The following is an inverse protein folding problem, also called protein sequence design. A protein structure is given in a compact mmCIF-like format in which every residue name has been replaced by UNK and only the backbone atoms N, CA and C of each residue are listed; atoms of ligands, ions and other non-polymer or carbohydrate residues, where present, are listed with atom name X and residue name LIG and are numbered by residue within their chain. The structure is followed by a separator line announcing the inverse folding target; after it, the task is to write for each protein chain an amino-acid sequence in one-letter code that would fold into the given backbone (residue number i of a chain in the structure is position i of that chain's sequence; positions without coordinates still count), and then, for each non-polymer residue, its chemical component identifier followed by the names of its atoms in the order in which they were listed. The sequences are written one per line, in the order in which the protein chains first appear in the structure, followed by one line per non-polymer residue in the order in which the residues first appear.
data_IF_792128660793
#
_entry.id   IF_792128660793
#
_cell.length_a   1.000
_cell.length_b   1.000
_cell.length_c   1.000
_cell.angle_alpha   90.00
_cell.angle_beta   90.00
_cell.angle_gamma   90.00
#
_symmetry.space_group_name_H-M   'P 1'
#
loop_
_entity.id
_entity.type
_entity.pdbx_description
1 polymer ?
#
# COMPACT_ATOMS: atom_id res chain seq x y z
N UNK A 1 25.20 66.93 14.46
CA UNK A 1 26.08 65.53 14.15
C UNK A 1 25.39 64.78 13.06
N UNK A 2 25.99 64.18 12.03
CA UNK A 2 26.20 63.69 10.75
C UNK A 2 25.55 62.07 11.35
N UNK A 3 24.50 61.34 10.91
CA UNK A 3 24.65 59.78 10.88
C UNK A 3 25.62 59.43 10.83
N UNK A 4 26.43 59.55 9.61
CA UNK A 4 27.82 59.01 9.48
C UNK A 4 28.87 58.96 10.66
N UNK A 5 28.84 59.92 11.38
CA UNK A 5 29.57 60.28 12.28
C UNK A 5 29.50 59.01 13.51
N UNK A 6 28.05 59.12 14.11
CA UNK A 6 27.53 58.12 15.03
C UNK A 6 28.18 56.85 14.68
N UNK A 7 27.72 56.64 13.52
CA UNK A 7 27.96 55.09 13.01
C UNK A 7 29.39 54.96 13.00
N UNK A 8 30.67 55.83 12.65
CA UNK A 8 32.16 55.75 12.49
C UNK A 8 32.11 55.65 14.14
N UNK A 9 32.12 56.45 14.97
CA UNK A 9 32.23 56.23 16.28
C UNK A 9 31.74 54.77 16.81
N UNK A 10 30.65 54.48 16.68
CA UNK A 10 30.11 53.35 17.33
C UNK A 10 31.12 52.16 16.69
N UNK A 11 31.51 51.93 15.56
CA UNK A 11 31.85 51.00 15.22
C UNK A 11 33.38 51.08 15.75
N UNK A 12 34.12 51.95 15.84
CA UNK A 12 35.36 52.60 16.66
C UNK A 12 35.54 51.98 18.11
N UNK A 13 34.11 52.00 18.58
CA UNK A 13 34.10 51.89 19.72
C UNK A 13 34.09 50.49 20.17
N UNK A 14 33.69 49.82 19.62
CA UNK A 14 33.16 48.04 19.35
C UNK A 14 34.42 47.31 18.43
N UNK A 15 35.46 47.80 18.17
CA UNK A 15 36.88 47.59 17.44
C UNK A 15 37.87 47.29 18.55
N UNK A 16 37.87 48.19 19.52
CA UNK A 16 38.09 48.41 20.51
C UNK A 16 38.17 47.07 21.22
N UNK A 17 37.08 46.55 21.63
CA UNK A 17 37.02 45.57 22.67
C UNK A 17 36.32 44.21 21.87
N UNK A 18 37.32 43.94 20.86
CA UNK A 18 37.11 42.91 19.93
C UNK A 18 36.37 41.37 20.33
N UNK A 19 36.94 41.15 21.41
CA UNK A 19 36.52 39.63 21.93
C UNK A 19 35.23 39.61 22.81
N UNK A 20 34.78 40.63 23.13
CA UNK A 20 33.66 40.84 24.11
C UNK A 20 32.49 41.05 22.91
N UNK A 21 32.59 41.84 22.01
CA UNK A 21 31.57 42.24 20.80
C UNK A 21 31.38 40.77 19.80
N UNK A 22 32.43 40.68 19.95
CA UNK A 22 32.38 39.03 19.15
C UNK A 22 31.77 37.81 19.91
N UNK A 23 31.85 37.62 21.17
CA UNK A 23 31.12 36.76 21.76
C UNK A 23 29.70 37.28 22.32
N UNK A 24 29.33 38.47 22.20
CA UNK A 24 27.81 39.02 22.31
C UNK A 24 26.93 38.44 21.05
N UNK A 25 27.63 38.90 19.89
CA UNK A 25 27.37 38.19 18.37
C UNK A 25 27.04 36.95 18.14
N UNK A 26 28.38 36.22 18.71
CA UNK A 26 27.91 35.05 18.55
C UNK A 26 26.98 34.37 19.67
N UNK A 27 26.34 34.89 20.60
CA UNK A 27 25.46 34.26 21.63
C UNK A 27 24.07 34.62 21.43
N UNK A 28 24.15 35.05 20.23
CA UNK A 28 22.48 36.31 19.66
C UNK A 28 22.74 35.45 18.16
N UNK A 29 23.44 35.23 17.36
CA UNK A 29 23.44 34.43 16.28
C UNK A 29 22.94 32.82 16.53
N UNK A 30 23.70 32.05 17.57
CA UNK A 30 23.49 31.01 18.18
C UNK A 30 22.45 31.03 18.67
N UNK A 31 21.39 31.51 18.96
CA UNK A 31 20.17 31.73 19.67
C UNK A 31 18.84 32.37 18.77
N UNK A 32 19.31 33.27 18.00
CA UNK A 32 18.63 33.24 16.66
C UNK A 32 18.59 31.93 15.93
N UNK A 33 19.11 31.22 15.37
CA UNK A 33 19.77 30.00 14.65
C UNK A 33 19.10 28.92 15.15
N UNK A 34 19.25 28.71 16.12
CA UNK A 34 17.98 27.50 16.97
C UNK A 34 16.77 28.15 16.78
N UNK A 35 16.44 28.76 17.10
CA UNK A 35 14.90 29.36 17.00
C UNK A 35 14.81 28.86 15.48
N UNK A 36 15.10 29.62 14.43
CA UNK A 36 14.85 29.42 13.11
C UNK A 36 14.77 27.88 13.31
N UNK A 37 15.79 27.33 13.46
CA UNK A 37 16.19 25.92 13.27
C UNK A 37 14.77 25.31 13.81
N UNK A 38 14.51 25.07 14.95
CA UNK A 38 13.47 24.51 15.69
C UNK A 38 11.69 25.02 14.71
N UNK A 39 11.28 25.90 14.37
CA UNK A 39 10.38 26.49 13.56
C UNK A 39 10.74 25.54 12.61
N UNK A 40 11.74 26.02 11.88
CA UNK A 40 11.39 24.80 10.29
C UNK A 40 11.46 23.63 10.62
N UNK A 41 12.09 22.89 11.86
CA UNK A 41 11.46 21.62 11.77
C UNK A 41 10.33 21.48 11.91
N UNK A 42 9.43 21.91 12.70
CA UNK A 42 8.28 21.98 13.24
C UNK A 42 7.50 22.29 12.31
N UNK A 43 7.30 23.20 11.23
CA UNK A 43 6.52 23.47 9.96
C UNK A 43 6.91 22.27 8.88
N UNK A 44 7.54 21.75 8.98
CA UNK A 44 8.69 20.89 7.83
C UNK A 44 7.66 19.32 8.01
N UNK A 45 7.66 18.95 9.52
CA UNK A 45 6.93 18.18 10.03
C UNK A 45 5.62 17.93 9.90
N UNK A 46 4.72 19.29 10.10
CA UNK A 46 3.71 19.44 10.05
C UNK A 46 2.89 19.43 8.52
N UNK A 47 3.72 19.71 7.85
CA UNK A 47 3.51 20.19 6.09
C UNK A 47 3.70 18.41 6.09
N UNK A 48 4.93 17.56 6.41
CA UNK A 48 5.00 15.93 5.58
C UNK A 48 3.46 15.50 6.41
N UNK A 49 3.07 15.59 7.60
CA UNK A 49 2.05 14.74 8.16
C UNK A 49 0.81 15.13 7.60
N UNK A 50 0.74 16.51 7.04
CA UNK A 50 -0.80 17.13 6.34
C UNK A 50 -0.57 16.24 4.72
N UNK A 51 0.68 15.84 4.01
CA UNK A 51 0.82 15.06 2.65
C UNK A 51 0.65 13.72 3.15
N UNK A 52 0.83 13.46 4.19
CA UNK A 52 0.64 12.10 4.18
C UNK A 52 -1.07 11.33 4.51
N UNK A 53 -1.21 12.41 5.10
CA UNK A 53 -2.95 12.06 5.43
C UNK A 53 -3.71 12.65 4.24
N UNK A 54 -3.28 13.41 3.24
CA UNK A 54 -3.80 13.56 2.09
C UNK A 54 -3.51 12.31 1.36
N UNK A 55 -2.89 12.09 1.24
CA UNK A 55 -2.61 10.61 0.36
C UNK A 55 -3.07 9.39 1.05
N UNK A 56 -3.77 9.39 2.30
CA UNK A 56 -5.07 8.59 2.45
C UNK A 56 -5.79 8.79 2.68
N UNK A 57 -5.69 9.84 1.78
CA UNK A 57 -7.78 10.11 1.47
C UNK A 57 -8.59 11.15 2.07
N UNK A 58 -7.23 11.95 3.06
CA UNK A 58 -7.88 12.66 4.05
C UNK A 58 -8.70 12.61 5.46
N UNK A 59 -8.46 13.74 6.02
CA UNK A 59 -9.01 13.57 7.03
C UNK A 59 -10.79 12.96 7.19
N UNK A 60 -11.72 12.95 6.17
CA UNK A 60 -13.02 12.60 6.04
C UNK A 60 -12.57 11.52 5.60
N UNK A 61 -11.97 10.31 5.67
CA UNK A 61 -12.19 9.18 4.90
C UNK A 61 -12.22 8.37 6.17
N UNK A 62 -12.94 7.51 6.04
CA UNK A 62 -13.22 5.73 7.01
C UNK A 62 -12.60 4.90 6.31
N UNK A 63 -12.13 4.01 6.90
CA UNK A 63 -12.11 2.34 6.56
C UNK A 63 -12.82 1.85 6.95
N UNK A 64 -13.66 0.82 6.39
CA UNK A 64 -14.38 -0.07 7.11
C UNK A 64 -14.32 -1.22 6.43
N UNK A 65 -13.60 -2.40 7.47
CA UNK A 65 -13.46 -3.40 7.46
C UNK A 65 -14.07 -4.56 7.66
N UNK A 66 -14.22 -5.62 6.57
CA UNK A 66 -15.18 -6.82 7.37
C UNK A 66 -14.67 -7.42 8.21
N UNK A 67 -15.19 -8.84 9.46
CA UNK A 67 -15.04 -9.05 10.92
C UNK A 67 -14.20 -10.82 10.07
N UNK A 68 -14.04 -10.67 8.38
CA UNK A 68 -13.46 -12.01 8.36
C UNK A 68 -11.68 -11.69 8.24
N UNK A 69 -11.83 -10.62 8.27
CA UNK A 69 -10.15 -10.11 7.71
C UNK A 69 -9.20 -9.50 8.75
N UNK A 70 -9.36 -9.93 10.25
CA UNK A 70 -8.43 -9.72 11.27
C UNK A 70 -7.38 -11.31 10.72
N UNK A 71 -6.46 -10.73 10.10
CA UNK A 71 -5.02 -11.34 10.15
C UNK A 71 -5.01 -12.73 10.44
N UNK A 72 -4.59 -13.52 10.04
CA UNK A 72 -4.11 -15.32 9.87
C UNK A 72 -3.92 -15.86 11.03
N UNK A 73 -4.37 -15.45 11.60
CA UNK A 73 -3.77 -15.84 13.62
C UNK A 73 -5.63 -16.21 13.74
N UNK A 74 -5.92 -17.51 13.30
CA UNK A 74 -7.40 -17.76 14.23
C UNK A 74 -7.14 -18.47 15.74
N UNK A 75 -6.67 -17.08 16.39
CA UNK A 75 -7.07 -17.78 18.28
C UNK A 75 -8.74 -18.06 17.83
N UNK A 76 -9.22 -19.85 17.96
CA UNK A 76 -9.77 -20.09 18.43
C UNK A 76 -10.59 -19.62 19.14
N UNK A 77 -11.82 -18.66 19.46
CA UNK A 77 -12.52 -18.22 20.39
C UNK A 77 -13.56 -19.23 20.37
N UNK A 78 -13.76 -20.25 21.36
CA UNK A 78 -14.71 -20.99 21.81
C UNK A 78 -15.79 -20.36 22.24
N UNK A 79 -16.47 -19.37 21.31
CA UNK A 79 -17.60 -18.55 22.01
C UNK A 79 -18.70 -19.07 20.54
N UNK A 80 -19.97 -19.73 21.55
CA UNK A 80 -21.34 -19.93 20.82
C UNK A 80 -22.10 -18.71 20.72
N UNK A 81 -22.05 -18.08 19.54
CA UNK A 81 -22.69 -17.19 19.69
C UNK A 81 -23.27 -16.98 18.18
N UNK A 82 -24.15 -16.79 17.09
CA UNK A 82 -24.30 -16.71 16.14
C UNK A 82 -24.14 -15.26 15.73
N UNK A 83 -22.93 -15.09 15.68
CA UNK A 83 -22.14 -13.32 15.00
C UNK A 83 -22.79 -13.46 13.79
N UNK A 84 -23.57 -12.96 13.45
CA UNK A 84 -23.71 -12.89 11.58
C UNK A 84 -22.42 -12.51 11.36
N UNK A 85 -21.54 -12.55 10.35
CA UNK A 85 -20.49 -12.54 9.84
C UNK A 85 -20.84 -11.21 9.03
N UNK A 86 -20.12 -9.76 9.51
CA UNK A 86 -20.42 -8.60 8.62
C UNK A 86 -19.80 -9.12 7.74
N UNK A 87 -20.13 -8.82 6.29
CA UNK A 87 -19.32 -9.15 5.26
C UNK A 87 -19.46 -7.79 4.33
N UNK A 88 -18.88 -7.28 3.91
CA UNK A 88 -18.64 -6.03 2.76
C UNK A 88 -19.38 -6.58 1.34
N UNK A 89 -20.39 -6.65 1.09
CA UNK A 89 -20.93 -7.00 -0.34
C UNK A 89 -21.79 -5.58 -1.01
N UNK A 90 -21.93 -6.07 -1.95
CA UNK A 90 -22.49 -4.96 -3.00
C UNK A 90 -23.84 -4.11 -2.62
N UNK A 91 -24.69 -5.12 -1.65
CA UNK A 91 -25.79 -4.30 -0.96
C UNK A 91 -25.33 -3.64 -0.02
N UNK A 92 -24.53 -3.73 0.43
CA UNK A 92 -23.77 -3.08 2.20
C UNK A 92 -23.20 -1.66 1.59
N UNK A 93 -22.01 -1.61 -0.02
CA UNK A 93 -22.12 -0.71 0.30
C UNK A 93 -22.97 0.56 -0.71
N UNK A 94 -23.89 -0.17 -1.79
CA UNK A 94 -24.84 0.51 -2.34
C UNK A 94 -25.88 1.12 -0.76
N UNK A 95 -25.76 0.56 0.59
CA UNK A 95 -26.42 0.91 1.57
C UNK A 95 -25.50 2.53 2.08
N UNK A 96 -24.46 2.05 2.05
CA UNK A 96 -23.42 3.04 2.94
C UNK A 96 -23.64 4.52 2.09
N UNK A 97 -23.36 4.06 0.21
CA UNK A 97 -23.50 5.38 -0.35
C UNK A 97 -24.87 6.39 -0.31
N UNK A 98 -25.46 5.36 -0.16
CA UNK A 98 -26.68 6.43 0.20
C UNK A 98 -26.60 7.33 1.46
N UNK A 99 -26.04 6.71 2.24
CA UNK A 99 -26.50 7.44 3.65
C UNK A 99 -26.52 8.75 4.11
N UNK A 100 -26.89 10.03 4.99
CA UNK A 100 -26.53 11.26 4.66
C UNK A 100 -25.44 11.17 5.10
N UNK A 101 -24.63 12.40 4.58
CA UNK A 101 -23.02 12.65 4.79
C UNK A 101 -22.09 12.08 4.17
N UNK A 102 -22.32 11.04 3.03
CA UNK A 102 -21.55 9.82 2.41
C UNK A 102 -21.35 10.64 0.93
N UNK A 103 -20.29 11.04 0.38
CA UNK A 103 -19.65 11.95 -0.46
C UNK A 103 -19.14 10.37 -1.35
N UNK A 104 -18.85 9.28 -0.55
CA UNK A 104 -17.91 8.43 -1.44
C UNK A 104 -17.82 7.12 -0.63
N UNK A 105 -18.57 5.88 -1.20
CA UNK A 105 -18.26 4.83 -0.66
C UNK A 105 -17.49 3.90 -1.81
N UNK A 106 -16.19 3.92 -1.84
CA UNK A 106 -15.43 2.85 -2.81
C UNK A 106 -15.16 1.23 -1.93
N UNK A 107 -15.22 0.22 -2.83
CA UNK A 107 -15.15 -0.64 -2.13
C UNK A 107 -13.56 -1.06 -2.91
N UNK A 108 -13.01 -1.74 -1.67
CA UNK A 108 -11.42 -2.26 -1.99
C UNK A 108 -11.68 -3.75 -1.86
N UNK A 109 -10.94 -4.70 -3.02
CA UNK A 109 -10.37 -5.63 -2.96
C UNK A 109 -9.33 -5.96 -2.46
N UNK A 110 -8.26 -6.47 -1.76
CA UNK A 110 -7.30 -7.32 -1.78
C UNK A 110 -6.73 -8.01 -2.05
N UNK A 111 -5.78 -8.59 -2.88
CA UNK A 111 -4.71 -9.84 -3.15
C UNK A 111 -3.81 -9.79 -3.21
N UNK A 112 -2.81 -10.82 -2.58
CA UNK A 112 -1.68 -10.86 -3.23
C UNK A 112 -1.71 -11.54 -4.46
N UNK A 113 -0.38 -10.97 -5.14
CA UNK A 113 0.04 -11.37 -6.66
C UNK A 113 1.16 -11.12 -6.46
N UNK A 114 1.89 -12.33 -7.54
CA UNK A 114 2.97 -12.61 -7.59
C UNK A 114 3.22 -11.89 -9.60
N UNK A 115 4.37 -11.50 -8.87
CA UNK A 115 4.59 -10.22 -10.57
C UNK A 115 5.91 -10.70 -11.01
N UNK A 116 6.55 -11.11 -12.33
CA UNK A 116 7.67 -12.00 -12.55
C UNK A 116 7.88 -11.04 -14.06
N UNK A 117 9.34 -11.09 -14.32
CA UNK A 117 10.03 -10.21 -15.07
C UNK A 117 11.76 -10.67 -15.24
N UNK A 118 11.76 -11.79 -16.35
CA UNK A 118 13.09 -12.13 -16.56
C UNK A 118 12.70 -13.66 -15.28
N UNK A 119 14.12 -13.26 -14.88
CA UNK A 119 14.85 -14.02 -13.68
C UNK A 119 13.91 -13.28 -12.25
N UNK A 120 13.42 -11.89 -12.25
CA UNK A 120 13.29 -11.23 -11.29
C UNK A 120 11.80 -11.94 -10.62
N UNK A 121 11.15 -12.14 -9.69
CA UNK A 121 10.08 -11.94 -9.19
C UNK A 121 9.55 -10.78 -7.44
N UNK A 122 8.53 -10.46 -7.50
CA UNK A 122 7.98 -10.01 -6.34
C UNK A 122 6.57 -10.47 -6.36
N UNK A 123 6.55 -10.37 -4.54
CA UNK A 123 5.34 -10.72 -4.31
C UNK A 123 4.70 -9.38 -3.73
N UNK A 124 3.56 -9.00 -4.29
CA UNK A 124 2.88 -7.66 -4.00
C UNK A 124 1.68 -7.67 -3.28
N UNK A 125 1.07 -6.98 -2.92
CA UNK A 125 -0.76 -6.82 -2.61
C UNK A 125 -1.11 -5.83 -3.51
N UNK A 126 -2.23 -6.55 -4.36
CA UNK A 126 -2.99 -5.47 -5.57
C UNK A 126 -3.92 -5.28 -4.90
N UNK A 127 -4.75 -3.81 -4.67
CA UNK A 127 -5.57 -2.94 -4.89
C UNK A 127 -6.84 -2.96 -5.62
N UNK A 128 -7.67 -3.90 -6.00
CA UNK A 128 -8.62 -3.22 -7.23
C UNK A 128 -9.87 -2.27 -6.32
N UNK A 129 -9.74 -1.41 -7.09
CA UNK A 129 -10.59 0.00 -6.68
C UNK A 129 -11.11 0.52 -7.95
N UNK A 130 -12.34 1.22 -7.50
CA UNK A 130 -13.46 1.69 -8.50
C UNK A 130 -12.67 2.91 -8.83
N UNK A 131 -12.76 3.37 -10.02
CA UNK A 131 -12.09 4.30 -10.43
C UNK A 131 -12.41 5.94 -9.96
N UNK A 132 -13.52 5.94 -9.28
CA UNK A 132 -13.62 7.11 -8.23
C UNK A 132 -13.18 6.67 -7.23
N UNK A 133 -12.94 5.50 -6.57
CA UNK A 133 -12.07 5.10 -5.79
C UNK A 133 -10.55 5.06 -5.68
N UNK A 134 -9.85 5.11 -6.59
CA UNK A 134 -8.57 5.43 -7.07
C UNK A 134 -8.46 7.10 -7.17
N UNK A 135 -9.57 7.66 -7.72
CA UNK A 135 -9.40 9.11 -8.07
C UNK A 135 -9.50 9.72 -6.24
N UNK A 136 -9.96 9.18 -5.15
CA UNK A 136 -10.06 9.82 -4.20
C UNK A 136 -8.78 9.77 -3.29
N UNK A 137 -7.60 8.63 -3.70
CA UNK A 137 -6.80 8.66 -2.92
C UNK A 137 -5.13 10.17 -3.40
N UNK A 138 -5.63 10.70 -4.24
CA UNK A 138 -5.23 11.48 -4.59
C UNK A 138 -3.49 11.29 -5.24
N UNK A 139 -3.08 10.36 -5.40
CA UNK A 139 -1.77 9.92 -5.84
C UNK A 139 -1.45 10.86 -7.13
N UNK A 140 -0.38 11.18 -6.57
CA UNK A 140 0.96 12.05 -7.62
C UNK A 140 1.65 10.77 -8.56
N UNK A 141 0.90 11.32 -9.62
CA UNK A 141 1.46 9.76 -10.49
C UNK A 141 2.46 10.65 -11.47
N UNK A 142 3.82 10.32 -11.19
CA UNK A 142 5.04 10.92 -12.15
C UNK A 142 5.06 10.71 -13.62
N UNK A 143 4.85 10.00 -13.98
CA UNK A 143 4.46 9.61 -14.80
C UNK A 143 2.98 8.60 -15.25
N UNK A 144 2.14 8.52 -16.33
CA UNK A 144 1.05 7.64 -16.84
C UNK A 144 -0.48 8.58 -16.39
N UNK A 145 -1.07 7.34 -15.80
CA UNK A 145 -2.36 7.65 -15.83
C UNK A 145 -3.44 6.93 -15.18
N UNK A 146 -4.57 6.93 -14.31
CA UNK A 146 -5.58 6.20 -14.12
C UNK A 146 -5.85 4.97 -14.94
N UNK A 147 -5.54 3.83 -14.50
CA UNK A 147 -6.32 2.19 -15.42
C UNK A 147 -7.57 2.74 -15.57
N UNK A 148 -7.87 2.01 -17.41
CA UNK A 148 -9.24 2.40 -17.64
C UNK A 148 -9.76 1.20 -17.42
N UNK A 149 -11.03 1.26 -17.20
CA UNK A 149 -12.61 0.53 -17.32
C UNK A 149 -12.22 -0.24 -18.00
N UNK A 150 -12.79 -2.05 -18.17
CA UNK A 150 -12.89 -2.19 -19.41
C UNK A 150 -12.35 -2.33 -21.00
N UNK A 151 -11.25 -2.38 -20.65
CA UNK A 151 -10.16 -2.76 -21.84
C UNK A 151 -9.51 -4.17 -21.93
N UNK A 152 -10.63 -4.90 -20.83
CA UNK A 152 -9.76 -6.43 -20.89
C UNK A 152 -8.67 -6.98 -20.95
N UNK A 153 -7.52 -5.33 -20.49
CA UNK A 153 -6.26 -6.02 -19.76
C UNK A 153 -6.18 -5.06 -18.93
N UNK A 154 -5.69 -6.05 -17.67
CA UNK A 154 -5.70 -5.15 -16.50
C UNK A 154 -4.33 -4.28 -16.55
N UNK A 155 -5.06 -3.31 -16.61
CA UNK A 155 -3.49 -2.21 -15.62
C UNK A 155 -3.24 -1.77 -14.29
N UNK A 156 -2.00 -1.79 -14.31
CA UNK A 156 -1.80 -1.25 -12.87
C UNK A 156 -0.75 0.11 -12.79
N UNK A 157 -0.83 0.53 -11.50
CA UNK A 157 -0.37 1.70 -10.97
C UNK A 157 0.60 1.35 -9.89
N UNK A 158 1.84 1.17 -9.54
CA UNK A 158 3.07 1.02 -8.80
C UNK A 158 3.44 2.24 -8.09
N UNK A 159 3.41 1.75 -6.82
CA UNK A 159 3.78 2.55 -5.80
C UNK A 159 5.45 2.42 -6.08
N UNK A 160 5.97 3.75 -5.68
CA UNK A 160 7.46 4.31 -5.71
C UNK A 160 8.69 3.08 -5.24
N UNK A 161 7.65 2.29 -4.34
CA UNK A 161 8.85 1.31 -3.34
C UNK A 161 8.96 -0.43 -4.26
N UNK A 162 7.35 0.01 -5.08
CA UNK A 162 7.45 -1.71 -5.70
C UNK A 162 8.83 -2.28 -6.13
N UNK A 163 9.61 -1.56 -6.81
CA UNK A 163 10.63 -2.10 -6.96
C UNK A 163 11.96 -2.80 -6.54
N UNK A 164 12.02 -2.10 -5.29
CA UNK A 164 12.74 -2.93 -4.49
C UNK A 164 12.07 -4.67 -3.96
N UNK A 165 10.91 -4.68 -4.10
CA UNK A 165 10.63 -5.62 -3.76
C UNK A 165 10.66 -7.34 -4.65
N UNK A 166 11.27 -6.33 -5.47
CA UNK A 166 11.69 -8.00 -6.70
C UNK A 166 13.24 -8.05 -6.03
N UNK A 167 13.28 -9.80 -6.43
CA UNK A 167 14.30 -10.22 -6.22
C UNK A 167 14.23 -11.22 -7.33
N UNK A 168 15.64 -11.85 -7.25
CA UNK A 168 16.34 -12.49 -8.66
C UNK A 168 16.20 -14.38 -7.60
N UNK A 169 14.99 -15.04 -8.55
CA UNK A 169 14.76 -16.24 -8.29
C UNK A 169 15.93 -17.02 -8.33
N UNK A 170 16.93 -16.78 -9.07
CA UNK A 170 17.90 -18.13 -8.08
C UNK A 170 18.81 -18.02 -7.48
N UNK A 171 19.21 -16.41 -7.13
CA UNK A 171 20.01 -16.55 -5.77
C UNK A 171 19.42 -15.94 -4.74
N UNK A 172 17.96 -15.21 -4.24
CA UNK A 172 16.87 -15.28 -3.77
C UNK A 172 17.37 -12.93 -3.34
N UNK A 173 18.24 -12.87 -3.97
CA UNK A 173 18.83 -11.92 -3.73
C UNK A 173 18.07 -10.44 -4.25
N UNK A 174 17.62 -9.58 -3.56
CA UNK A 174 16.73 -8.73 -3.72
C UNK A 174 17.86 -7.03 -3.94
N UNK A 175 16.65 -5.74 -3.44
CA UNK A 175 17.66 -4.52 -2.81
C UNK A 175 18.20 -4.52 -2.08
N UNK A 176 17.19 -5.00 -0.68
CA UNK A 176 17.68 -5.11 0.65
C UNK A 176 18.85 -5.98 1.25
N UNK A 177 19.57 -7.03 0.31
CA UNK A 177 20.53 -7.82 0.48
C UNK A 177 21.82 -6.94 -0.64
N UNK A 178 21.98 -6.81 -1.46
CA UNK A 178 22.52 -6.18 -2.55
C UNK A 178 22.57 -4.32 -2.39
N UNK A 179 21.50 -3.57 -2.10
CA UNK A 179 21.63 -1.99 -1.83
C UNK A 179 21.23 -2.06 -3.72
N UNK A 180 20.93 -2.98 -4.24
CA UNK A 180 21.02 -2.15 -5.92
C UNK A 180 19.75 -2.63 -6.13
N UNK A 181 19.13 -1.60 -7.26
CA UNK A 181 17.87 -1.89 -7.55
C UNK A 181 17.58 -3.06 -9.12
N UNK A 182 16.89 -3.88 -9.34
CA UNK A 182 16.84 -4.22 -10.29
C UNK A 182 16.49 -3.50 -11.84
N UNK A 183 17.42 -3.78 -12.35
CA UNK A 183 17.11 -3.14 -13.92
C UNK A 183 15.92 -3.45 -14.56
N UNK A 184 14.57 -3.08 -14.43
CA UNK A 184 12.96 -3.20 -14.73
C UNK A 184 12.56 -2.20 -14.67
N UNK A 185 12.43 -1.79 -15.87
CA UNK A 185 10.94 -0.58 -16.04
C UNK A 185 10.14 -0.70 -16.19
N UNK A 186 9.35 -0.53 -15.08
CA UNK A 186 8.09 -0.68 -14.49
C UNK A 186 7.12 -0.29 -15.25
N UNK A 187 7.59 1.14 -15.81
CA UNK A 187 6.83 2.15 -17.05
C UNK A 187 6.22 1.27 -18.53
N UNK A 188 7.67 0.75 -19.10
CA UNK A 188 8.31 0.22 -20.51
C UNK A 188 7.91 -1.43 -20.74
N UNK A 189 8.02 -1.61 -19.52
CA UNK A 189 8.33 -3.52 -19.05
C UNK A 189 6.56 -3.93 -19.38
N UNK A 190 6.61 -5.31 -19.63
CA UNK A 190 5.59 -5.81 -19.79
C UNK A 190 6.09 -6.79 -18.31
N UNK A 191 5.09 -7.02 -17.80
CA UNK A 191 5.23 -8.27 -16.44
C UNK A 191 4.14 -8.92 -16.65
N UNK A 192 4.42 -10.30 -16.09
CA UNK A 192 3.77 -11.85 -15.72
C UNK A 192 3.05 -11.38 -14.70
N UNK A 193 1.77 -11.28 -14.24
CA UNK A 193 1.33 -11.45 -12.97
C UNK A 193 0.59 -13.14 -12.93
N UNK A 194 0.70 -13.87 -11.72
CA UNK A 194 -0.16 -14.59 -11.35
C UNK A 194 -0.51 -14.45 -10.00
N UNK A 195 -1.90 -14.62 -10.20
CA UNK A 195 -3.23 -14.69 -8.88
C UNK A 195 -3.06 -16.25 -7.84
N UNK A 196 -2.76 -16.78 -8.51
CA UNK A 196 -2.55 -18.67 -7.83
C UNK A 196 -1.33 -18.46 -6.87
N UNK A 197 -1.00 -17.80 -5.87
CA UNK A 197 -0.19 -17.93 -5.16
C UNK A 197 -0.08 -19.07 -4.47
N UNK A 198 -0.65 -19.15 -3.69
CA UNK A 198 -0.79 -21.31 -3.35
C UNK A 198 0.41 -22.11 -3.65
N UNK A 199 -0.37 -22.11 -5.04
CA UNK A 199 -0.19 -23.09 -5.45
C UNK A 199 1.32 -22.79 -6.59
N UNK A 200 2.15 -21.84 -7.10
CA UNK A 200 3.16 -21.08 -7.73
C UNK A 200 4.37 -21.42 -6.72
N UNK A 201 3.71 -21.15 -5.33
CA UNK A 201 4.82 -21.39 -4.58
C UNK A 201 5.03 -22.84 -4.18
N UNK A 202 4.06 -23.48 -3.82
CA UNK A 202 3.99 -25.16 -3.67
C UNK A 202 5.39 -25.42 -5.05
N UNK A 203 5.16 -25.32 -6.20
CA UNK A 203 5.73 -25.58 -7.40
C UNK A 203 7.37 -24.87 -7.27
N UNK A 204 7.41 -24.11 -7.06
CA UNK A 204 8.61 -23.27 -6.35
C UNK A 204 9.36 -24.18 -5.50
N UNK A 205 9.03 -24.28 -4.06
CA UNK A 205 8.92 -24.78 -3.32
C UNK A 205 9.93 -26.26 -3.93
N UNK A 206 9.26 -26.89 -4.45
CA UNK A 206 9.33 -28.40 -5.12
C UNK A 206 10.70 -28.32 -5.57
N UNK A 207 10.93 -27.04 -6.76
CA UNK A 207 12.10 -26.76 -7.67
C UNK A 207 13.58 -26.74 -6.64
N UNK A 208 13.02 -26.12 -5.41
CA UNK A 208 14.34 -25.37 -4.83
C UNK A 208 14.69 -26.45 -3.14
N UNK A 209 13.79 -27.37 -3.36
CA UNK A 209 13.65 -28.30 -2.18
C UNK A 209 14.61 -29.21 -2.25
N UNK A 210 15.64 -29.85 -2.10
CA UNK A 210 16.25 -31.10 -1.63
C UNK A 210 17.83 -30.51 -1.66
N UNK A 211 18.52 -30.09 -0.70
CA UNK A 211 19.87 -30.18 -0.80
C UNK A 211 20.87 -29.83 1.24
N UNK A 212 19.77 -30.25 1.55
CA UNK A 212 20.59 -30.51 3.08
C UNK A 212 19.89 -30.86 4.33
N UNK A 213 20.05 -31.73 4.89
CA UNK A 213 19.94 -32.95 6.31
C UNK A 213 18.58 -33.21 6.18
N UNK A 214 18.74 -35.06 5.65
CA UNK A 214 18.16 -35.82 6.53
C UNK A 214 18.53 -36.36 7.43
N UNK A 215 18.60 -35.78 8.56
CA UNK A 215 18.90 -36.24 9.76
C UNK A 215 17.10 -36.71 10.71
N UNK A 216 16.60 -37.91 10.62
CA UNK A 216 15.77 -38.47 11.64
C UNK A 216 14.50 -37.68 12.50
N UNK A 217 13.45 -38.11 12.38
CA UNK A 217 12.18 -37.85 13.18
C UNK A 217 11.20 -37.76 12.68
N UNK A 218 10.83 -39.24 12.97
CA UNK A 218 9.28 -40.00 13.15
C UNK A 218 7.97 -39.85 13.22
N UNK A 219 7.17 -39.54 11.67
CA UNK A 219 5.93 -39.27 12.23
C UNK A 219 5.05 -38.16 11.90
N UNK A 220 4.38 -38.03 10.66
CA UNK A 220 3.70 -37.69 10.87
C UNK A 220 2.93 -37.93 9.10
N UNK A 221 2.15 -38.87 8.99
CA UNK A 221 1.53 -39.28 7.76
C UNK A 221 0.65 -37.94 7.17
N UNK A 222 1.41 -36.91 6.16
CA UNK A 222 0.57 -36.31 5.56
C UNK A 222 0.36 -36.60 4.26
N UNK A 223 -1.00 -36.73 4.08
CA UNK A 223 -1.63 -37.49 3.34
C UNK A 223 -1.20 -37.29 1.81
N UNK A 224 -0.05 -37.48 1.11
CA UNK A 224 0.66 -36.87 -0.75
C UNK A 224 -0.66 -37.17 -1.48
N UNK A 225 -1.88 -37.04 -1.48
CA UNK A 225 -2.39 -36.75 -2.87
C UNK A 225 -1.51 -36.47 -3.97
N UNK A 226 -1.17 -37.29 -4.85
CA UNK A 226 -0.30 -37.42 -6.23
C UNK A 226 -1.93 -36.41 -6.84
N UNK A 227 -1.96 -35.17 -6.97
CA UNK A 227 -2.37 -34.31 -7.22
C UNK A 227 -2.07 -33.30 -8.34
N UNK A 228 -1.99 -33.95 -9.59
CA UNK A 228 -1.49 -33.22 -10.97
C UNK A 228 -1.63 -31.71 -10.88
N UNK A 229 -0.37 -31.15 -10.13
CA UNK A 229 -0.56 -29.53 -10.00
C UNK A 229 -0.54 -28.79 -11.33
N UNK A 230 -2.02 -28.21 -11.82
CA UNK A 230 -2.19 -27.56 -12.75
C UNK A 230 -1.15 -26.04 -13.09
N UNK A 231 -0.60 -26.26 -14.58
CA UNK A 231 -0.05 -25.69 -14.97
C UNK A 231 -0.38 -23.89 -13.87
N UNK A 232 -0.02 -22.89 -13.37
CA UNK A 232 -0.45 -21.95 -12.85
C UNK A 232 -0.45 -20.55 -14.45
N UNK A 233 -1.66 -19.98 -14.15
CA UNK A 233 -2.00 -18.99 -15.18
C UNK A 233 -1.17 -17.64 -15.51
N UNK A 234 -0.20 -17.14 -16.16
CA UNK A 234 0.12 -15.86 -16.02
C UNK A 234 -0.40 -15.12 -17.28
N UNK A 235 -0.72 -13.82 -16.42
CA UNK A 235 -1.21 -12.50 -17.15
C UNK A 235 -0.26 -11.39 -17.59
N UNK A 236 -0.53 -11.10 -18.80
CA UNK A 236 0.54 -10.25 -19.02
C UNK A 236 -0.58 -8.92 -18.76
N UNK A 237 0.24 -7.93 -17.96
CA UNK A 237 0.11 -6.79 -17.25
C UNK A 237 0.83 -5.62 -17.46
N UNK A 238 0.19 -4.59 -17.91
CA UNK A 238 0.70 -3.42 -17.80
C UNK A 238 0.94 -2.34 -17.23
N UNK A 239 2.25 -1.54 -16.80
CA UNK A 239 2.02 -0.22 -15.83
C UNK A 239 0.83 1.23 -16.47
N UNK A 240 -0.23 1.67 -16.15
CA UNK A 240 -0.63 2.57 -16.16
C UNK A 240 -0.14 3.95 -16.15
N UNK A 241 0.70 3.73 -14.80
CA UNK A 241 1.12 5.03 -14.25
C UNK A 241 2.33 4.08 -12.97
N UNK A 242 2.92 4.85 -12.68
CA UNK A 242 4.02 4.51 -11.64
C UNK A 242 3.64 6.29 -10.30
N UNK A 243 3.59 5.82 -8.99
CA UNK A 243 3.35 6.99 -8.32
C UNK A 243 5.31 7.64 -8.26
N UNK A 244 5.26 9.17 -7.99
CA UNK A 244 6.29 9.92 -8.18
C UNK A 244 6.77 9.68 -6.62
N UNK A 245 7.78 9.75 -6.40
CA UNK A 245 8.51 9.27 -5.36
C UNK A 245 10.07 9.05 -5.52
N UNK A 246 10.89 8.91 -4.37
CA UNK A 246 12.35 8.56 -4.63
C UNK A 246 12.04 6.96 -3.78
N UNK A 247 13.24 6.23 -3.84
CA UNK A 247 13.14 4.64 -2.86
C UNK A 247 12.84 5.49 -1.19
N UNK A 248 13.80 6.94 -1.24
CA UNK A 248 13.62 7.42 0.38
C UNK A 248 12.03 7.64 0.83
N UNK A 249 11.54 7.66 -0.40
CA UNK A 249 10.00 8.69 0.11
C UNK A 249 8.90 7.49 0.43
N UNK A 250 9.11 7.23 1.79
CA UNK A 250 7.58 6.13 2.33
C UNK A 250 6.64 6.40 2.33
N UNK A 251 5.63 6.27 1.65
CA UNK A 251 4.13 6.76 1.84
C UNK A 251 3.16 5.56 2.12
N UNK A 252 1.87 5.97 2.18
CA UNK A 252 0.72 4.84 2.23
C UNK A 252 0.66 3.86 0.93
N UNK A 253 1.11 4.35 0.17
CA UNK A 253 1.20 4.03 -1.04
C UNK A 253 2.56 3.02 -1.71
N UNK A 254 3.48 3.26 -0.85
CA UNK A 254 5.05 3.35 -1.21
C UNK A 254 4.91 1.45 -1.91
N UNK A 255 4.39 0.81 -0.88
CA UNK A 255 4.54 -0.99 -1.59
C UNK A 255 3.45 -1.45 -2.13
N UNK A 256 2.12 -0.71 -2.70
CA UNK A 256 0.95 -0.93 -3.06
C UNK A 256 0.68 -1.28 -4.67
N UNK A 257 0.25 -1.81 -4.89
CA UNK A 257 0.01 -1.85 -6.48
C UNK A 257 -1.53 -1.78 -6.32
N UNK A 258 -1.77 -0.77 -7.39
CA UNK A 258 -3.28 -0.53 -7.67
C UNK A 258 -4.15 -0.87 -9.24
N UNK A 259 -5.43 -1.10 -9.05
CA UNK A 259 -5.91 -1.47 -11.00
C UNK A 259 -7.52 -1.39 -10.57
N UNK A 260 -8.33 -1.63 -11.58
CA UNK A 260 -9.39 -1.36 -11.52
C UNK A 260 -9.64 -2.46 -11.21
N UNK A 261 -10.81 -2.55 -10.45
CA UNK A 261 -11.79 -3.33 -9.53
C UNK A 261 -12.90 -4.28 -10.67
N UNK A 262 -13.38 -3.91 -11.52
CA UNK A 262 -14.38 -4.61 -12.45
C UNK A 262 -13.31 -5.25 -13.32
N UNK A 263 -12.42 -4.87 -14.01
CA UNK A 263 -11.13 -5.84 -14.79
C UNK A 263 -10.72 -6.76 -13.63
N UNK A 264 -10.25 -6.29 -12.37
CA UNK A 264 -9.88 -7.79 -11.69
C UNK A 264 -10.97 -7.94 -11.06
N UNK A 265 -12.07 -7.97 -11.15
CA UNK A 265 -13.05 -8.92 -11.08
C UNK A 265 -13.78 -10.07 -12.09
N UNK A 266 -13.03 -9.84 -13.29
CA UNK A 266 -13.83 -10.28 -13.96
C UNK A 266 -12.21 -11.02 -14.48
N UNK A 267 -11.81 -10.74 -14.31
CA UNK A 267 -10.36 -11.69 -14.11
C UNK A 267 -9.98 -12.99 -13.50
N UNK A 268 -10.85 -12.40 -12.42
CA UNK A 268 -10.82 -13.72 -11.07
C UNK A 268 -11.73 -14.55 -11.62
N UNK A 269 -13.22 -13.80 -11.67
CA UNK A 269 -14.17 -14.85 -12.08
C UNK A 269 -13.78 -15.72 -12.98
N UNK A 270 -13.32 -15.46 -13.69
CA UNK A 270 -12.69 -16.45 -15.27
C UNK A 270 -11.67 -17.26 -15.18
N UNK A 271 -10.47 -16.89 -14.38
CA UNK A 271 -9.68 -17.93 -13.93
C UNK A 271 -10.21 -18.89 -12.80
N UNK A 272 -10.99 -18.61 -12.15
CA UNK A 272 -11.72 -19.66 -10.59
C UNK A 272 -12.54 -20.10 -11.20
N UNK A 273 -13.20 -19.73 -12.04
CA UNK A 273 -14.44 -21.04 -12.72
C UNK A 273 -14.64 -22.08 -12.16
N UNK A 274 -15.93 -21.66 -11.12
CA UNK A 274 -16.37 -23.14 -10.71
C UNK A 274 -15.31 -23.57 -9.19
N UNK A 275 -14.14 -22.76 -8.87
CA UNK A 275 -13.64 -22.34 -7.82
C UNK A 275 -13.85 -21.46 -6.98
N UNK A 276 -13.46 -21.23 -5.44
CA UNK A 276 -13.28 -20.52 -4.37
C UNK A 276 -11.89 -19.25 -4.62
N UNK A 277 -12.59 -18.23 -5.39
CA UNK A 277 -11.68 -16.78 -5.75
C UNK A 277 -10.42 -17.04 -4.25
N UNK A 278 -9.33 -16.94 -4.25
CA UNK A 278 -8.35 -16.29 -3.18
C UNK A 278 -9.13 -15.14 -2.55
N UNK A 279 -9.14 -15.33 -1.02
CA UNK A 279 -9.79 -14.24 0.08
C UNK A 279 -11.25 -14.10 -0.13
N UNK A 280 -11.79 -14.97 -0.89
CA UNK A 280 -13.86 -15.17 -0.87
C UNK A 280 -14.05 -15.75 0.24
N UNK A 281 -14.88 -15.44 0.78
CA UNK A 281 -15.25 -16.39 1.69
C UNK A 281 -16.25 -17.74 1.49
N UNK A 282 -15.89 -19.08 2.14
CA UNK A 282 -16.80 -20.18 1.81
C UNK A 282 -17.59 -20.89 2.35
N UNK A 283 -18.52 -21.46 1.63
CA UNK A 283 -19.79 -22.28 2.36
C UNK A 283 -18.94 -23.14 3.91
N UNK A 284 -19.43 -23.41 4.62
CA UNK A 284 -18.92 -24.51 5.60
C UNK A 284 -18.96 -25.84 5.07
N UNK A 285 -19.30 -25.81 3.95
CA UNK A 285 -19.38 -27.23 2.78
C UNK A 285 -17.81 -27.09 1.69
N UNK A 286 -16.90 -25.68 2.07
CA UNK A 286 -15.92 -25.37 0.67
C UNK A 286 -16.45 -24.41 -0.65
N UNK A 287 -17.28 -24.52 -0.63
CA UNK A 287 -17.73 -23.70 -1.79
C UNK A 287 -18.10 -22.57 -2.06
N UNK A 288 -17.79 -21.98 -3.01
CA UNK A 288 -17.77 -20.45 -3.03
C UNK A 288 -19.13 -20.04 -2.71
N UNK A 289 -19.36 -18.68 -1.78
CA UNK A 289 -20.67 -18.13 -1.57
C UNK A 289 -21.23 -17.43 -2.79
N UNK A 290 -22.47 -17.16 -3.74
CA UNK A 290 -22.88 -16.19 -4.27
C UNK A 290 -22.56 -14.76 -4.14
N UNK A 291 -22.09 -13.91 -4.82
CA UNK A 291 -21.71 -12.67 -4.73
C UNK A 291 -20.09 -12.24 -4.46
N UNK A 292 -19.71 -11.48 -4.48
CA UNK A 292 -18.42 -10.83 -4.77
C UNK A 292 -17.94 -9.97 -3.09
N UNK A 293 -17.35 -10.40 -2.14
CA UNK A 293 -17.07 -10.22 -1.21
C UNK A 293 -15.89 -8.91 -1.19
N UNK A 294 -15.57 -7.61 -0.63
CA UNK A 294 -14.54 -7.18 -0.37
C UNK A 294 -13.98 -7.32 0.72
N UNK A 295 -12.77 -6.68 0.64
CA UNK A 295 -11.52 -7.15 1.83
C UNK A 295 -11.77 -5.69 2.82
N UNK A 296 -12.30 -4.74 2.18
CA UNK A 296 -12.65 -3.22 3.00
C UNK A 296 -13.52 -2.20 2.00
N UNK A 297 -13.81 -1.24 2.61
CA UNK A 297 -14.52 -0.14 2.15
C UNK A 297 -13.93 1.34 2.91
N UNK A 298 -13.72 1.89 1.68
CA UNK A 298 -13.47 3.48 1.96
C UNK A 298 -14.40 4.40 1.33
N UNK A 299 -14.95 4.74 2.96
CA UNK A 299 -15.74 5.87 2.89
C UNK A 299 -15.54 7.15 2.76
N UNK A 300 -16.10 8.22 2.69
CA UNK A 300 -15.49 9.54 2.72
C UNK A 300 -16.64 10.23 2.77
N UNK A 301 -16.62 10.79 4.01
CA UNK A 301 -17.44 12.21 4.22
C UNK A 301 -17.61 13.47 3.82
N UNK A 302 -18.53 14.07 3.67
CA UNK A 302 -18.49 15.37 2.74
C UNK A 302 -17.78 16.48 3.76
N UNK A 303 -17.84 16.43 4.80
CA UNK A 303 -17.18 17.20 6.26
C UNK A 303 -16.54 16.50 7.51
N UNK A 304 -15.82 16.64 7.83
CA UNK A 304 -14.46 16.31 9.04
C UNK A 304 -15.84 16.35 10.09
N UNK A 305 -16.56 17.09 10.54
CA UNK A 305 -17.35 17.28 11.87
C UNK A 305 -17.99 15.90 12.04
N UNK A 306 -18.67 15.51 10.42
CA UNK A 306 -19.52 14.48 10.20
C UNK A 306 -19.01 13.27 10.01
N UNK A 307 -17.74 12.87 10.40
CA UNK A 307 -16.63 12.01 10.50
C UNK A 307 -17.04 10.62 11.43
N UNK A 308 -17.18 11.31 13.02
CA UNK A 308 -17.92 10.66 13.57
C UNK A 308 -19.26 9.95 13.78
N UNK A 309 -20.23 10.79 13.09
CA UNK A 309 -21.35 10.48 12.91
C UNK A 309 -21.90 9.50 11.40
N UNK A 310 -21.20 9.34 10.92
CA UNK A 310 -20.85 8.22 9.98
C UNK A 310 -20.58 7.29 10.38
N UNK A 311 -19.52 7.38 10.65
CA UNK A 311 -18.93 6.17 11.86
C UNK A 311 -19.15 5.22 12.63
N UNK A 312 -19.88 6.29 13.38
CA UNK A 312 -21.11 5.32 14.39
C UNK A 312 -22.46 4.77 13.75
N UNK A 313 -22.85 5.38 13.05
CA UNK A 313 -24.11 4.64 11.76
C UNK A 313 -23.91 3.36 11.05
N UNK A 314 -22.72 3.46 10.98
CA UNK A 314 -22.25 2.33 10.07
C UNK A 314 -21.30 0.80 10.95
N UNK A 315 -20.88 1.17 12.48
CA UNK A 315 -20.54 0.38 13.00
C UNK A 315 -21.59 -0.18 13.88
#
# INVERSE_FOLDING_TARGET
MNWNDLLRMSINSLRRRKLRTFLTVLGVLIGTASIVVMISLGLGMQQSLYKEVEQSGGLTSITVTGSDNSDGMTTESMGSGQETEKRIDDQLVEKISKMDHVKLAAPIYETSVILLKGSYMAQVQLQGMTPEGLKSLNMDLGDGTLPKTGTGHLELIFGNGVITDFYETGSGNGYYDTGKVPNINLMKDSLFMITDTENYNSDSSAAFGDSADRTAGAGSQSDSGTGQTKPVQKYVVRASGVINGGLDDYSNNYDSVFCDLETLKQLLRKEYAGKVIPGQPKTKAGKALKGFYYTSLKVKADDIDHVNEVADVIR
#
